data_IF_729210838536
#
_entry.id   IF_729210838536
#
_cell.length_a   1.000
_cell.length_b   1.000
_cell.length_c   1.000
_cell.angle_alpha   90.00
_cell.angle_beta   90.00
_cell.angle_gamma   90.00
#
_symmetry.space_group_name_H-M   'P 1'
#
loop_
_entity.id
_entity.type
_entity.pdbx_description
1 polymer ?
#
# COMPACT_ATOMS: atom_id res chain seq x y z
N UNK A 1 10.08 -6.04 -4.02
CA UNK A 1 9.29 -5.05 -4.87
C UNK A 1 8.51 -4.13 -4.03
N UNK A 2 8.47 -2.50 -4.28
CA UNK A 2 7.49 -1.54 -3.66
C UNK A 2 7.05 -0.85 -4.69
N UNK A 3 5.65 -1.32 -4.38
CA UNK A 3 4.63 -0.06 -5.06
C UNK A 3 4.41 1.41 -3.86
N UNK A 4 4.96 2.43 -4.67
CA UNK A 4 5.33 3.33 -3.30
C UNK A 4 4.62 4.46 -3.78
N UNK A 5 4.51 5.88 -3.00
CA UNK A 5 4.24 6.98 -3.56
C UNK A 5 4.60 7.87 -2.05
N UNK A 6 5.34 9.19 -2.88
CA UNK A 6 5.55 9.74 -1.53
C UNK A 6 4.39 11.00 -1.70
N UNK A 7 3.67 12.00 -0.74
CA UNK A 7 3.46 12.84 -1.05
C UNK A 7 3.29 14.24 -0.09
N UNK A 8 3.31 15.47 -0.09
CA UNK A 8 3.09 16.32 0.69
C UNK A 8 1.50 16.05 1.31
N UNK A 9 1.56 16.20 2.60
CA UNK A 9 0.58 16.49 3.37
C UNK A 9 0.05 17.91 3.59
N UNK A 10 -0.81 18.35 3.90
CA UNK A 10 -1.08 19.81 3.91
C UNK A 10 -2.07 19.91 4.65
N UNK A 11 -3.17 19.18 5.94
CA UNK A 11 -4.02 19.00 6.90
C UNK A 11 -4.23 17.39 7.16
N UNK A 12 -4.65 17.74 8.54
CA UNK A 12 -4.92 15.69 9.00
C UNK A 12 -5.89 15.52 7.76
N UNK A 13 -6.12 14.06 7.42
CA UNK A 13 -7.02 13.52 7.03
C UNK A 13 -8.78 13.63 7.65
N UNK A 14 -9.31 13.73 6.46
CA UNK A 14 -10.89 14.21 6.81
C UNK A 14 -11.96 13.06 5.86
N UNK A 15 -13.30 12.64 6.11
CA UNK A 15 -13.52 11.98 5.24
C UNK A 15 -13.61 12.97 4.07
N UNK A 16 -14.21 12.77 2.79
CA UNK A 16 -14.52 13.29 1.63
C UNK A 16 -13.43 14.19 1.07
N UNK A 17 -11.76 14.07 1.90
CA UNK A 17 -10.61 14.44 1.24
C UNK A 17 -10.78 13.42 0.30
N UNK A 18 -9.79 14.07 -0.94
CA UNK A 18 -9.36 13.08 -2.07
C UNK A 18 -8.40 12.10 -1.56
N UNK A 19 -9.36 10.53 -2.25
CA UNK A 19 -8.71 9.47 -2.22
C UNK A 19 -7.15 9.88 -2.90
N UNK A 20 -5.48 9.34 -2.73
CA UNK A 20 -4.53 9.07 -3.17
C UNK A 20 -3.86 7.74 -4.07
N UNK A 21 -4.29 7.51 -4.83
CA UNK A 21 -3.79 5.96 -5.77
C UNK A 21 -2.23 6.33 -6.71
N UNK A 22 -1.74 4.55 -6.09
CA UNK A 22 -0.28 4.70 -7.21
C UNK A 22 -0.65 3.49 -7.97
N UNK A 23 0.02 3.49 -8.93
CA UNK A 23 0.21 2.02 -10.03
C UNK A 23 1.34 1.56 -10.18
N UNK A 24 1.31 0.32 -10.81
CA UNK A 24 2.48 0.03 -11.27
C UNK A 24 2.76 -1.39 -12.18
N UNK A 25 3.09 -1.84 -13.19
CA UNK A 25 2.94 -2.81 -13.77
C UNK A 25 3.86 -3.81 -13.60
N UNK A 26 3.55 -5.55 -13.35
CA UNK A 26 4.94 -5.92 -13.42
C UNK A 26 4.66 -7.98 -13.57
N UNK A 27 5.65 -8.51 -13.77
CA UNK A 27 6.12 -9.47 -14.54
C UNK A 27 6.87 -10.82 -13.31
N UNK A 28 6.06 -11.64 -12.86
CA UNK A 28 6.71 -12.47 -12.26
C UNK A 28 6.69 -14.18 -13.05
N UNK A 29 8.03 -14.19 -13.48
CA UNK A 29 8.88 -15.55 -13.94
C UNK A 29 8.90 -16.69 -13.76
N UNK A 30 8.07 -16.93 -12.10
CA UNK A 30 7.59 -18.13 -11.63
C UNK A 30 6.44 -18.15 -10.72
N UNK A 31 6.09 -18.87 -10.62
CA UNK A 31 4.81 -19.01 -9.61
C UNK A 31 5.34 -19.28 -7.88
N UNK A 32 5.36 -18.31 -7.12
CA UNK A 32 5.78 -18.66 -5.68
C UNK A 32 4.98 -17.91 -4.44
N UNK A 33 5.61 -18.20 -3.28
CA UNK A 33 5.21 -17.38 -2.22
C UNK A 33 5.85 -16.02 -1.83
N UNK A 34 4.92 -15.06 -1.79
CA UNK A 34 5.49 -14.14 -0.99
C UNK A 34 5.26 -13.47 0.31
N UNK A 35 6.13 -12.70 1.19
CA UNK A 35 4.94 -11.73 1.80
C UNK A 35 4.87 -10.27 1.94
N UNK A 36 3.83 -9.97 1.92
CA UNK A 36 3.42 -8.74 1.72
C UNK A 36 3.10 -7.57 2.44
N UNK A 37 3.66 -6.90 2.77
CA UNK A 37 3.62 -5.67 3.53
C UNK A 37 3.17 -4.27 3.24
N UNK A 38 1.86 -3.95 4.21
CA UNK A 38 1.54 -2.15 3.79
C UNK A 38 2.46 -1.39 4.46
N UNK A 39 2.84 -0.43 4.35
CA UNK A 39 3.04 0.47 5.00
C UNK A 39 2.97 2.30 5.25
N UNK A 40 3.29 2.79 6.34
CA UNK A 40 3.51 4.47 6.39
C UNK A 40 4.87 5.03 6.84
N UNK A 41 5.28 5.84 6.36
CA UNK A 41 5.93 6.89 7.54
C UNK A 41 5.52 8.31 7.02
N UNK A 42 5.88 9.30 7.56
CA UNK A 42 5.84 10.69 7.75
C UNK A 42 7.18 11.14 8.27
N UNK A 43 7.68 11.97 7.78
CA UNK A 43 9.06 12.60 7.93
C UNK A 43 8.51 13.95 9.10
N UNK A 44 7.79 14.63 9.06
CA UNK A 44 7.65 15.50 9.93
C UNK A 44 6.89 15.29 11.34
N UNK A 45 6.06 13.90 11.31
CA UNK A 45 5.84 13.28 12.54
C UNK A 45 7.03 11.88 13.02
N UNK A 46 7.53 11.85 12.26
CA UNK A 46 8.87 10.76 13.14
C UNK A 46 7.87 9.38 12.86
N UNK A 47 6.88 9.16 12.48
CA UNK A 47 5.75 8.16 12.37
C UNK A 47 6.00 7.13 11.55
N UNK A 48 6.95 6.17 11.59
CA UNK A 48 6.54 4.66 11.18
C UNK A 48 5.80 3.49 11.88
N UNK A 49 5.08 3.48 10.99
CA UNK A 49 4.13 1.60 11.28
C UNK A 49 3.84 0.57 11.04
N UNK A 50 5.05 -0.04 11.37
CA UNK A 50 5.65 -1.68 11.40
C UNK A 50 4.51 -2.11 10.20
N UNK A 51 5.44 -3.07 9.54
CA UNK A 51 4.54 -3.62 8.42
C UNK A 51 3.65 -4.40 8.71
N UNK A 52 2.52 -4.91 8.47
CA UNK A 52 1.71 -5.95 8.47
C UNK A 52 2.37 -6.93 7.36
N UNK A 53 2.32 -8.37 7.79
CA UNK A 53 2.67 -9.14 6.23
C UNK A 53 1.78 -10.40 6.45
N UNK A 54 1.08 -10.31 5.55
CA UNK A 54 0.29 -11.70 4.65
C UNK A 54 1.08 -12.37 3.74
N UNK A 55 1.00 -13.49 4.14
CA UNK A 55 1.40 -14.51 2.94
C UNK A 55 0.83 -14.63 1.66
N UNK A 56 1.19 -14.85 0.66
CA UNK A 56 0.40 -15.13 -0.39
C UNK A 56 1.14 -15.74 -1.20
N UNK A 57 0.49 -16.88 -2.27
CA UNK A 57 1.18 -17.35 -3.60
C UNK A 57 0.57 -16.29 -4.54
N UNK A 58 1.87 -16.48 -5.45
CA UNK A 58 1.14 -15.86 -6.81
C UNK A 58 1.57 -16.65 -7.97
N UNK A 59 0.87 -16.97 -8.75
CA UNK A 59 1.25 -17.48 -10.14
C UNK A 59 1.86 -16.47 -10.84
N UNK A 60 2.84 -17.18 -11.90
CA UNK A 60 3.69 -16.94 -12.84
C UNK A 60 2.87 -15.82 -13.88
N UNK A 61 2.87 -14.38 -14.76
CA UNK A 61 2.40 -13.76 -15.06
C UNK A 61 2.64 -12.34 -15.20
N UNK A 62 2.22 -11.24 -15.38
CA UNK A 62 1.84 -9.96 -15.38
C UNK A 62 0.37 -9.13 -14.39
N UNK A 63 0.84 -8.89 -13.79
CA UNK A 63 -0.16 -7.84 -12.39
C UNK A 63 -0.23 -6.56 -12.72
N UNK A 64 -1.33 -5.82 -12.66
CA UNK A 64 -1.59 -4.35 -11.83
C UNK A 64 -1.31 -4.56 -11.16
N UNK A 65 -0.44 -3.62 -10.10
CA UNK A 65 -0.54 -3.29 -8.70
C UNK A 65 -0.81 -2.32 -8.59
N UNK A 66 -2.11 -1.80 -7.50
CA UNK A 66 -2.63 -0.76 -7.52
C UNK A 66 -2.74 -0.62 -5.91
N UNK A 67 -2.23 0.84 -5.23
CA UNK A 67 -2.23 0.93 -3.86
C UNK A 67 -3.03 2.34 -4.14
N UNK A 68 -4.23 2.49 -3.02
CA UNK A 68 -4.90 3.74 -2.47
C UNK A 68 -5.04 3.99 -1.54
N UNK A 69 -4.79 5.52 -1.00
CA UNK A 69 -5.04 5.87 0.46
C UNK A 69 -6.11 6.84 0.63
N UNK A 70 -7.25 6.49 1.08
CA UNK A 70 -8.47 6.79 1.40
C UNK A 70 -8.23 8.02 2.87
N UNK A 71 -7.95 8.58 2.88
CA UNK A 71 -8.73 9.82 4.06
C UNK A 71 -9.75 9.33 4.69
N UNK A 72 -9.94 9.43 6.09
CA UNK A 72 -10.78 8.83 7.09
C UNK A 72 -10.38 10.03 8.34
N UNK A 73 -11.30 10.55 9.13
CA UNK A 73 -11.81 11.47 10.47
C UNK A 73 -10.39 10.98 11.24
N UNK A 74 -8.41 11.55 10.82
CA UNK A 74 -7.62 11.15 11.79
C UNK A 74 -6.87 10.06 11.22
N UNK A 75 -6.81 9.17 10.75
CA UNK A 75 -6.59 8.22 9.74
C UNK A 75 -6.49 7.97 8.23
N UNK A 76 -5.86 6.99 8.08
CA UNK A 76 -5.50 6.59 6.16
C UNK A 76 -5.99 5.07 6.23
N UNK A 77 -6.92 4.57 5.44
CA UNK A 77 -7.82 3.59 4.70
C UNK A 77 -6.30 3.25 3.66
N UNK A 78 -5.26 2.18 3.76
CA UNK A 78 -4.88 2.13 2.50
C UNK A 78 -5.20 0.55 2.03
N UNK A 79 -5.18 0.81 0.99
CA UNK A 79 -5.66 -1.01 -0.10
C UNK A 79 -5.13 -1.08 -0.94
N UNK A 80 -4.42 -1.92 -1.53
CA UNK A 80 -3.43 -2.85 -1.68
C UNK A 80 -3.84 -3.96 -2.77
N UNK A 81 -3.90 -3.64 -4.18
CA UNK A 81 -4.29 -4.66 -4.81
C UNK A 81 -3.42 -5.09 -6.06
N UNK A 82 -3.38 -6.28 -6.21
CA UNK A 82 -2.75 -7.24 -7.56
C UNK A 82 -3.67 -7.81 -7.93
N UNK A 83 -3.74 -7.50 -9.54
CA UNK A 83 -5.09 -7.87 -10.26
C UNK A 83 -3.69 -8.63 -11.58
N UNK A 84 -4.83 -9.46 -11.50
CA UNK A 84 -3.53 -10.80 -12.56
C UNK A 84 -4.00 -10.24 -14.30
N UNK A 85 -3.61 -10.58 -15.20
CA UNK A 85 -3.85 -10.37 -16.67
C UNK A 85 -4.74 -11.75 -16.38
N UNK A 86 -4.07 -12.83 -16.22
CA UNK A 86 -4.99 -14.23 -16.52
C UNK A 86 -5.92 -14.41 -15.85
N UNK A 87 -7.17 -14.43 -16.36
CA UNK A 87 -8.39 -14.92 -15.55
C UNK A 87 -8.46 -16.12 -14.87
N UNK A 88 -7.37 -17.22 -14.94
CA UNK A 88 -7.10 -18.23 -13.99
C UNK A 88 -7.06 -17.96 -12.49
N UNK A 89 -6.46 -17.08 -12.27
CA UNK A 89 -5.82 -16.33 -11.04
C UNK A 89 -6.62 -15.23 -10.67
N UNK A 90 -7.21 -15.49 -9.49
CA UNK A 90 -7.74 -14.51 -8.42
C UNK A 90 -7.45 -12.56 -8.17
N UNK A 91 -7.83 -11.85 -8.37
CA UNK A 91 -7.07 -10.53 -7.60
C UNK A 91 -7.26 -10.63 -6.51
N UNK A 92 -6.30 -9.96 -5.52
CA UNK A 92 -5.39 -10.60 -4.53
C UNK A 92 -5.68 -8.78 -3.31
N UNK A 93 -6.08 -9.04 -3.21
CA UNK A 93 -6.41 -7.65 -1.69
C UNK A 93 -5.55 -7.90 -0.39
N UNK A 94 -4.95 -6.58 -0.21
CA UNK A 94 -4.75 -6.35 1.67
C UNK A 94 -5.35 -5.38 1.86
N UNK A 95 -5.94 -4.98 3.01
CA UNK A 95 -6.29 -3.19 3.44
C UNK A 95 -5.49 -3.12 5.27
N UNK A 96 -5.22 -1.77 5.50
CA UNK A 96 -4.96 -1.34 6.33
C UNK A 96 -5.53 -0.22 7.15
N UNK A 97 -5.07 0.14 9.07
CA UNK A 97 -5.85 1.25 8.60
C UNK A 97 -4.14 1.61 9.45
N UNK A 98 -4.25 3.00 8.71
CA UNK A 98 -2.29 3.88 9.95
C UNK A 98 -3.12 5.36 10.67
N UNK A 99 -3.49 5.05 12.09
CA UNK A 99 -3.68 5.98 12.78
C UNK A 99 -2.51 7.15 12.46
N UNK A 100 -2.88 8.24 12.06
CA UNK A 100 -1.90 9.45 12.60
C UNK A 100 -2.46 9.98 14.36
N UNK A 101 -1.20 9.17 14.92
CA UNK A 101 -1.70 9.67 16.52
C UNK A 101 -1.46 11.12 16.78
N UNK A 102 -2.01 11.75 15.99
CA UNK A 102 -2.26 13.74 16.17
C UNK A 102 -1.11 14.10 16.58
N UNK A 103 -0.01 13.90 15.87
CA UNK A 103 1.46 14.19 15.31
C UNK A 103 1.41 14.66 13.74
N UNK A 104 1.51 15.98 13.48
CA UNK A 104 2.10 17.20 12.60
C UNK A 104 1.05 16.86 11.13
N UNK A 105 0.01 17.13 10.71
CA UNK A 105 -0.96 17.08 9.64
C UNK A 105 -0.27 17.35 8.43
N UNK A 106 0.68 18.39 8.33
CA UNK A 106 1.64 18.67 7.70
C UNK A 106 3.05 18.61 7.08
N UNK A 107 3.28 18.11 5.91
CA UNK A 107 4.87 17.57 5.38
C UNK A 107 5.01 16.39 4.74
N UNK A 108 5.74 15.93 4.63
CA UNK A 108 6.33 14.97 3.59
C UNK A 108 5.68 13.13 4.11
N UNK A 109 5.02 12.72 3.22
CA UNK A 109 4.17 11.72 3.53
C UNK A 109 4.83 10.00 2.49
N UNK A 110 5.31 9.10 2.98
CA UNK A 110 4.85 8.04 1.98
C UNK A 110 4.43 7.03 2.15
N UNK A 111 4.29 6.01 1.33
CA UNK A 111 2.96 4.98 1.73
C UNK A 111 3.22 3.88 0.60
N UNK A 112 2.36 2.47 0.86
CA UNK A 112 2.87 1.66 -0.19
C UNK A 112 2.67 0.59 0.35
N UNK A 113 3.07 -0.72 -0.31
CA UNK A 113 3.11 -1.51 -0.18
C UNK A 113 4.71 -2.54 -0.77
N UNK A 114 4.86 -3.69 -0.20
CA UNK A 114 6.09 -4.57 -0.40
C UNK A 114 5.45 -5.51 -0.74
N UNK A 115 6.13 -6.31 -1.81
CA UNK A 115 6.18 -7.74 -2.06
C UNK A 115 7.62 -8.20 -2.01
N UNK A 116 7.71 -9.15 -1.07
CA UNK A 116 9.48 -9.94 -0.50
C UNK A 116 9.05 -11.29 -1.41
N UNK A 117 9.73 -12.16 -1.72
CA UNK A 117 9.83 -13.44 -2.16
C UNK A 117 10.41 -13.86 -0.56
N UNK A 118 9.28 -15.07 -0.54
CA UNK A 118 9.49 -16.17 0.63
C UNK A 118 10.51 -17.17 0.19
N UNK A 119 11.86 -17.55 0.67
CA UNK A 119 12.74 -18.45 0.03
C UNK A 119 12.72 -19.29 0.88
#
# INVERSE_FOLDING_TARGET
MYNVRSQFLTAYPEEGMATSCTSSRWTLGSAQQYGWAAFYYSYAAEVTLEPQFKSIYLGAGSYTWTDCLKPMHGYYIHTSTLDPDNPAWQTATVSRIFYLNGWAPTGDAGWGSSLHSKS
#
